data_IF_710538753029
#
_entry.id   IF_710538753029
#
_cell.length_a   1.000
_cell.length_b   1.000
_cell.length_c   1.000
_cell.angle_alpha   90.00
_cell.angle_beta   90.00
_cell.angle_gamma   90.00
#
_symmetry.space_group_name_H-M   'P 1'
#
loop_
_entity.id
_entity.type
_entity.pdbx_description
1 polymer ?
#
# COMPACT_ATOMS: atom_id res chain seq x y z
N UNK A 1 -39.48 3.25 -34.17
CA UNK A 1 -38.93 4.31 -32.67
C UNK A 1 -39.68 5.12 -32.12
N UNK A 2 -40.31 4.37 -31.07
CA UNK A 2 -41.32 4.90 -30.13
C UNK A 2 -40.23 5.31 -28.61
N UNK A 3 -40.70 6.31 -28.07
CA UNK A 3 -39.94 6.45 -27.19
C UNK A 3 -40.06 6.01 -25.66
N UNK A 4 -38.87 5.55 -25.28
CA UNK A 4 -38.98 5.11 -24.22
C UNK A 4 -38.45 5.96 -23.04
N UNK A 5 -38.85 6.42 -21.95
CA UNK A 5 -38.75 7.16 -20.72
C UNK A 5 -37.34 7.04 -20.25
N UNK A 6 -36.54 8.49 -20.23
CA UNK A 6 -34.97 8.30 -19.79
C UNK A 6 -35.50 8.05 -18.08
N UNK A 7 -35.99 8.05 -17.38
CA UNK A 7 -35.95 7.85 -16.12
C UNK A 7 -36.03 6.33 -15.26
N UNK A 8 -35.86 5.62 -16.28
CA UNK A 8 -35.62 3.97 -15.58
C UNK A 8 -34.14 4.27 -14.65
N UNK A 9 -33.68 4.63 -13.65
CA UNK A 9 -33.25 3.87 -12.49
C UNK A 9 -32.13 3.89 -12.76
N UNK A 10 -30.73 4.85 -13.19
CA UNK A 10 -29.53 4.00 -12.85
C UNK A 10 -29.45 3.68 -11.39
N UNK A 11 -29.26 2.86 -10.72
CA UNK A 11 -28.63 2.67 -9.36
C UNK A 11 -28.21 4.27 -8.17
N UNK A 12 -28.37 4.55 -7.03
CA UNK A 12 -28.02 5.78 -6.63
C UNK A 12 -26.25 4.83 -6.38
N UNK A 13 -25.03 6.29 -6.57
CA UNK A 13 -24.49 6.36 -6.53
C UNK A 13 -23.96 6.21 -5.00
N UNK A 14 -23.45 4.85 -4.25
CA UNK A 14 -23.20 5.26 -3.07
C UNK A 14 -22.23 5.84 -2.42
N UNK A 15 -22.33 7.07 -2.78
CA UNK A 15 -21.11 8.11 -1.73
C UNK A 15 -21.19 7.72 -0.19
N UNK A 16 -20.39 6.95 0.50
CA UNK A 16 -20.23 6.63 1.64
C UNK A 16 -20.07 8.15 2.19
N UNK A 17 -21.17 9.13 2.35
CA UNK A 17 -20.31 10.12 3.59
C UNK A 17 -21.64 9.53 4.94
N UNK A 18 -20.48 9.01 5.79
CA UNK A 18 -21.07 8.24 6.92
C UNK A 18 -21.55 9.33 8.21
N UNK A 19 -23.02 9.15 7.90
CA UNK A 19 -23.55 9.02 9.19
C UNK A 19 -24.03 7.82 10.03
N UNK A 20 -23.31 7.99 11.46
CA UNK A 20 -23.33 6.74 12.36
C UNK A 20 -24.22 6.35 12.99
N UNK A 21 -24.38 5.17 12.10
CA UNK A 21 -26.12 3.72 12.45
C UNK A 21 -24.96 2.41 13.13
N UNK A 22 -25.57 2.17 13.56
CA UNK A 22 -25.08 0.81 14.38
C UNK A 22 -23.86 0.45 15.45
N UNK A 23 -24.07 -0.16 16.47
CA UNK A 23 -23.35 -0.76 17.57
C UNK A 23 -22.49 -1.63 16.85
N UNK A 24 -20.98 -1.86 17.04
CA UNK A 24 -20.39 -2.82 16.69
C UNK A 24 -20.72 -4.45 16.92
N UNK A 25 -21.10 -5.34 16.41
CA UNK A 25 -21.21 -6.75 16.75
C UNK A 25 -19.87 -7.18 17.28
N UNK A 26 -19.88 -7.50 18.27
CA UNK A 26 -19.09 -8.21 19.12
C UNK A 26 -17.78 -8.95 18.10
N UNK A 27 -16.93 -8.94 18.18
CA UNK A 27 -15.78 -9.72 17.05
C UNK A 27 -15.66 -10.65 18.16
N UNK A 28 -16.01 -11.90 19.03
CA UNK A 28 -16.10 -12.86 19.73
C UNK A 28 -15.50 -14.13 19.15
N UNK A 29 -14.43 -14.25 18.87
CA UNK A 29 -14.03 -15.76 18.44
C UNK A 29 -12.49 -15.90 18.26
N UNK A 30 -11.93 -16.42 19.34
CA UNK A 30 -10.43 -16.97 19.33
C UNK A 30 -9.24 -16.55 18.34
N UNK A 31 -8.58 -15.32 18.23
CA UNK A 31 -7.46 -15.00 17.92
C UNK A 31 -8.00 -13.32 18.13
N UNK A 32 -7.34 -12.82 19.26
CA UNK A 32 -7.69 -11.67 19.22
C UNK A 32 -7.40 -10.93 18.91
N UNK A 33 -7.88 -9.97 17.65
CA UNK A 33 -7.91 -8.48 17.18
C UNK A 33 -7.09 -7.90 18.73
N UNK A 34 -5.66 -7.35 18.81
CA UNK A 34 -6.11 -6.97 19.74
C UNK A 34 -6.45 -5.02 20.45
N UNK A 35 -6.46 -4.97 21.80
CA UNK A 35 -6.90 -4.15 22.34
C UNK A 35 -6.46 -2.86 21.56
N UNK A 36 -7.61 -1.82 21.29
CA UNK A 36 -7.14 -0.66 21.04
C UNK A 36 -5.55 0.55 21.73
N UNK A 37 -5.87 0.20 23.34
CA UNK A 37 -4.37 -0.04 23.77
C UNK A 37 -3.24 -0.06 23.50
N UNK A 38 -3.17 -1.39 22.25
CA UNK A 38 -2.12 -1.68 21.72
C UNK A 38 -2.04 -1.03 20.06
N UNK A 39 -2.92 -0.81 19.61
CA UNK A 39 -2.93 0.34 18.32
C UNK A 39 -2.00 1.15 18.59
N UNK A 40 -2.31 2.06 19.61
CA UNK A 40 -1.57 3.68 20.31
C UNK A 40 -0.13 3.37 20.66
N UNK A 41 0.50 2.35 20.81
CA UNK A 41 1.73 1.48 20.78
C UNK A 41 2.11 1.44 19.67
N UNK A 42 1.19 0.57 18.66
CA UNK A 42 1.67 0.24 17.42
C UNK A 42 2.05 1.32 16.84
N UNK A 43 1.38 2.52 16.54
CA UNK A 43 1.45 3.42 15.68
C UNK A 43 2.27 4.68 16.18
N UNK A 44 2.53 4.61 16.96
CA UNK A 44 3.76 5.22 17.33
C UNK A 44 5.20 5.01 17.09
N UNK A 45 5.18 3.57 17.78
CA UNK A 45 6.85 2.74 17.54
C UNK A 45 7.73 2.92 16.26
N UNK A 46 6.73 2.80 14.78
CA UNK A 46 7.32 2.97 13.78
C UNK A 46 8.23 3.82 13.63
N UNK A 47 7.68 5.26 13.65
CA UNK A 47 8.35 6.68 13.71
C UNK A 47 9.47 7.04 14.93
N UNK A 48 9.39 6.07 16.17
CA UNK A 48 10.34 6.27 17.47
C UNK A 48 11.41 5.07 16.39
N UNK A 49 10.70 4.30 16.08
CA UNK A 49 12.11 2.86 15.42
C UNK A 49 13.14 3.98 14.46
N UNK A 50 12.05 4.67 13.38
CA UNK A 50 12.70 5.30 12.36
C UNK A 50 14.07 6.35 12.98
N UNK A 51 13.31 7.54 13.30
CA UNK A 51 14.10 8.66 14.46
C UNK A 51 15.14 8.06 15.24
N UNK A 52 14.93 7.24 16.00
CA UNK A 52 16.49 6.76 16.39
C UNK A 52 17.47 6.13 16.01
N UNK A 53 17.43 5.65 14.53
CA UNK A 53 18.16 5.18 13.72
C UNK A 53 19.27 6.36 12.91
N UNK A 54 20.57 6.71 13.61
CA UNK A 54 21.20 8.01 12.95
C UNK A 54 21.50 7.15 11.25
N UNK A 55 20.97 8.44 10.50
CA UNK A 55 21.43 7.94 8.91
C UNK A 55 22.41 9.74 8.65
N UNK A 56 23.59 10.03 8.37
CA UNK A 56 23.74 10.74 8.07
C UNK A 56 24.81 10.49 6.55
N UNK A 57 24.36 11.21 5.43
CA UNK A 57 25.13 11.26 4.49
C UNK A 57 26.13 12.05 3.94
N UNK A 58 26.66 13.02 5.07
CA UNK A 58 27.90 13.67 5.10
C UNK A 58 28.12 14.61 4.07
N UNK A 59 26.71 15.28 3.70
CA UNK A 59 26.39 16.53 2.29
C UNK A 59 26.74 15.97 1.09
N UNK A 60 26.49 14.14 0.97
CA UNK A 60 26.08 13.56 -0.47
C UNK A 60 24.95 13.85 -0.41
N UNK A 61 24.45 13.57 -1.68
CA UNK A 61 22.88 14.07 -2.52
C UNK A 61 23.01 12.72 -3.22
N UNK A 62 21.98 12.37 -3.79
CA UNK A 62 21.93 11.35 -4.62
C UNK A 62 21.16 12.06 -5.96
N UNK A 63 21.46 11.71 -7.06
CA UNK A 63 20.73 11.51 -8.30
C UNK A 63 19.50 10.80 -8.43
N UNK A 64 19.23 9.97 -8.05
CA UNK A 64 18.45 9.38 -7.63
C UNK A 64 18.46 8.16 -6.66
N UNK A 65 17.44 7.62 -6.59
CA UNK A 65 16.62 6.60 -5.23
C UNK A 65 16.54 5.10 -5.81
N UNK A 66 16.97 3.95 -5.79
CA UNK A 66 15.92 3.09 -5.91
C UNK A 66 16.17 1.87 -4.67
N UNK A 67 14.55 2.12 -4.60
CA UNK A 67 14.12 1.02 -3.29
C UNK A 67 13.92 -0.14 -3.99
N UNK A 68 15.01 -1.16 -3.04
CA UNK A 68 14.77 -2.59 -3.48
C UNK A 68 13.80 -3.29 -2.61
N UNK A 69 13.10 -4.34 -3.12
CA UNK A 69 12.33 -4.92 -1.98
C UNK A 69 10.94 -5.83 -2.68
N UNK A 70 10.62 -6.31 -1.91
CA UNK A 70 9.53 -7.57 -2.71
C UNK A 70 8.47 -7.54 -1.97
N UNK A 71 7.23 -8.02 -2.09
CA UNK A 71 5.59 -7.90 -1.30
C UNK A 71 5.68 -6.79 -0.44
N UNK A 72 5.42 -7.50 1.05
CA UNK A 72 5.31 -6.09 2.35
C UNK A 72 6.57 -5.18 2.11
N UNK A 73 7.59 -5.20 2.39
CA UNK A 73 8.51 -4.49 2.15
C UNK A 73 8.76 -3.75 0.69
N UNK A 74 8.40 -4.24 -0.31
CA UNK A 74 8.28 -3.67 -1.98
C UNK A 74 7.71 -2.60 -1.74
N UNK A 75 6.15 -2.73 -0.98
CA UNK A 75 5.28 -1.38 -1.30
C UNK A 75 5.65 -0.36 -1.17
N UNK A 76 6.60 -0.41 0.35
CA UNK A 76 6.57 0.97 0.75
C UNK A 76 7.57 2.00 -0.14
N UNK A 77 8.19 0.87 -1.07
CA UNK A 77 8.95 1.95 -2.22
C UNK A 77 7.64 2.37 -2.92
N UNK A 78 6.98 1.71 -3.51
CA UNK A 78 6.12 2.16 -4.76
C UNK A 78 4.88 3.10 -3.99
N UNK A 79 4.58 3.01 -2.99
CA UNK A 79 4.63 4.65 -2.25
C UNK A 79 4.91 5.69 -2.22
N UNK A 80 6.57 5.75 -1.76
CA UNK A 80 7.28 6.49 -1.67
C UNK A 80 7.41 7.36 -2.93
N UNK A 81 7.73 6.35 -4.23
CA UNK A 81 7.94 6.69 -5.38
C UNK A 81 6.81 7.48 -6.13
N UNK A 82 5.32 7.26 -5.39
CA UNK A 82 4.43 8.03 -6.10
C UNK A 82 4.06 9.49 -5.22
N UNK A 83 4.42 8.94 -3.89
CA UNK A 83 3.87 10.44 -2.77
C UNK A 83 5.08 11.07 -2.98
N UNK A 84 5.94 11.29 -3.66
CA UNK A 84 6.82 12.19 -3.70
C UNK A 84 7.40 12.40 -5.20
N UNK A 85 6.39 12.05 -5.81
CA UNK A 85 6.72 12.69 -7.01
C UNK A 85 7.19 13.90 -7.80
N UNK A 86 6.25 14.40 -7.18
CA UNK A 86 6.11 16.05 -7.43
C UNK A 86 6.98 17.04 -6.58
N UNK A 87 7.92 15.77 -5.18
CA UNK A 87 8.04 16.99 -4.11
C UNK A 87 9.47 16.52 -4.04
N UNK A 88 9.89 15.58 -4.62
CA UNK A 88 11.46 14.51 -4.89
C UNK A 88 12.25 15.79 -5.89
N UNK A 89 13.74 16.36 -5.94
CA UNK A 89 14.73 16.43 -6.85
C UNK A 89 14.87 15.52 -8.12
N UNK A 90 14.82 14.37 -7.60
CA UNK A 90 15.49 13.47 -8.13
C UNK A 90 14.48 12.51 -8.51
N UNK A 91 14.57 11.11 -9.16
CA UNK A 91 14.32 10.26 -9.80
C UNK A 91 13.88 9.15 -8.15
N UNK A 92 12.90 8.91 -7.63
CA UNK A 92 12.58 7.64 -6.68
C UNK A 92 12.28 6.28 -7.45
N UNK A 93 12.65 5.39 -7.28
CA UNK A 93 12.39 4.64 -8.36
C UNK A 93 12.10 3.32 -7.55
N UNK A 94 10.85 2.48 -7.37
CA UNK A 94 10.66 0.75 -6.58
C UNK A 94 11.15 -0.09 -7.46
N UNK A 95 11.95 -1.10 -6.99
CA UNK A 95 12.59 -2.52 -8.07
C UNK A 95 12.48 -3.48 -7.33
N UNK A 96 10.97 -4.16 -8.03
CA UNK A 96 10.67 -5.38 -7.34
C UNK A 96 11.41 -6.68 -8.28
N UNK A 97 13.10 -7.05 -8.41
CA UNK A 97 13.36 -7.48 -9.24
C UNK A 97 14.52 -8.14 -8.62
N UNK A 98 15.43 -9.32 -9.98
CA UNK A 98 16.58 -9.43 -9.04
C UNK A 98 18.10 -8.56 -9.52
N UNK A 99 17.39 -7.96 -11.00
CA UNK A 99 18.25 -6.73 -10.91
C UNK A 99 17.87 -5.68 -11.31
N UNK A 100 19.08 -4.46 -11.44
CA UNK A 100 18.88 -3.07 -11.04
C UNK A 100 19.05 -2.44 -12.44
N UNK A 101 18.35 -1.23 -12.89
CA UNK A 101 18.29 -0.63 -13.81
C UNK A 101 20.15 -0.34 -14.51
N UNK A 102 19.97 -0.05 -15.62
CA UNK A 102 21.59 0.15 -16.44
C UNK A 102 21.94 1.75 -15.69
N UNK A 103 20.87 2.26 -15.45
CA UNK A 103 22.09 3.85 -14.49
C UNK A 103 22.23 3.72 -13.31
N UNK A 104 21.88 2.80 -12.35
CA UNK A 104 22.37 2.87 -11.11
C UNK A 104 23.87 2.31 -11.14
N UNK A 105 24.31 3.38 -10.12
CA UNK A 105 25.76 3.80 -10.12
C UNK A 105 26.07 4.51 -8.60
N UNK A 106 26.72 5.12 -9.00
CA UNK A 106 28.01 6.17 -7.88
C UNK A 106 27.46 6.96 -6.97
N UNK A 107 26.41 7.39 -8.20
CA UNK A 107 25.28 8.60 -7.77
C UNK A 107 24.12 7.94 -7.21
N UNK A 108 23.81 6.69 -7.22
CA UNK A 108 22.64 6.25 -6.83
C UNK A 108 22.50 5.91 -5.34
N UNK A 109 21.42 6.32 -4.27
CA UNK A 109 20.98 5.69 -3.02
C UNK A 109 20.07 4.43 -3.03
N UNK A 110 20.59 3.52 -2.99
CA UNK A 110 20.14 1.91 -2.94
C UNK A 110 19.27 1.92 -1.21
N UNK A 111 18.06 1.51 -1.19
CA UNK A 111 17.08 1.27 -0.17
C UNK A 111 17.24 0.38 -0.04
N UNK A 112 17.39 -0.65 0.39
CA UNK A 112 17.30 -2.10 0.66
C UNK A 112 16.22 -2.51 1.55
N UNK A 113 14.76 -2.75 1.39
CA UNK A 113 13.62 -3.35 2.13
C UNK A 113 13.60 -4.60 2.11
N UNK A 114 14.15 -5.12 3.31
CA UNK A 114 13.99 -6.94 3.80
C UNK A 114 13.27 -6.97 4.66
N UNK A 115 12.28 -7.54 4.90
CA UNK A 115 11.66 -7.86 6.54
C UNK A 115 12.38 -8.70 7.09
N UNK A 116 12.53 -9.71 6.06
CA UNK A 116 12.88 -11.48 6.88
C UNK A 116 14.69 -10.70 6.90
N UNK A 117 15.01 -9.75 6.14
CA UNK A 117 16.66 -9.70 5.83
C UNK A 117 17.09 -11.20 4.58
N UNK A 118 16.40 -12.17 4.21
CA UNK A 118 16.87 -12.90 3.43
C UNK A 118 15.51 -13.08 2.58
N UNK A 119 15.33 -11.83 1.53
CA UNK A 119 14.53 -12.22 0.47
C UNK A 119 15.51 -12.03 -0.85
N UNK A 120 15.30 -13.23 -1.52
CA UNK A 120 16.34 -13.85 -2.82
C UNK A 120 16.49 -12.61 -3.41
N UNK A 121 15.26 -12.20 -4.21
CA UNK A 121 14.90 -10.95 -5.09
C UNK A 121 16.08 -9.85 -4.75
N UNK A 122 16.00 -9.80 -3.49
CA UNK A 122 16.36 -7.86 -2.88
C UNK A 122 17.36 -8.09 -2.72
N UNK A 123 18.05 -9.51 -2.21
CA UNK A 123 19.66 -9.91 -1.63
C UNK A 123 20.39 -9.51 -3.00
N UNK A 124 19.93 -10.50 -4.39
CA UNK A 124 20.27 -10.15 -6.06
C UNK A 124 20.57 -8.46 -6.09
N UNK A 125 19.72 -7.96 -6.19
CA UNK A 125 19.20 -6.78 -6.98
C UNK A 125 20.24 -6.03 -5.88
N UNK A 126 20.55 -6.39 -4.44
CA UNK A 126 21.72 -5.02 -3.38
C UNK A 126 22.96 -5.55 -3.68
N UNK A 127 23.21 -7.02 -4.11
CA UNK A 127 24.45 -7.28 -4.88
C UNK A 127 24.77 -6.34 -5.97
N UNK A 128 23.98 -6.54 -7.14
CA UNK A 128 24.05 -6.27 -8.38
C UNK A 128 24.27 -3.92 -8.16
N UNK A 129 23.13 -3.58 -7.08
CA UNK A 129 23.60 -2.00 -6.81
C UNK A 129 25.21 -2.04 -6.29
N UNK A 130 25.23 -2.88 -5.29
CA UNK A 130 26.91 -2.52 -4.77
C UNK A 130 27.71 -2.84 -5.59
N UNK A 131 27.65 -3.39 -6.76
CA UNK A 131 29.03 -3.61 -7.84
C UNK A 131 28.59 -2.51 -8.51
N UNK A 132 27.45 -2.07 -8.99
CA UNK A 132 27.43 -0.60 -9.54
C UNK A 132 27.92 0.54 -9.01
N UNK A 133 28.74 0.09 -7.88
CA UNK A 133 28.89 1.85 -6.88
C UNK A 133 27.95 1.80 -6.08
N UNK A 134 26.14 1.87 -5.59
CA UNK A 134 25.70 2.56 -5.18
C UNK A 134 26.10 2.44 -3.57
N UNK A 135 24.89 3.63 -3.17
CA UNK A 135 25.38 3.94 -1.67
C UNK A 135 24.30 3.17 -0.83
N UNK A 136 24.52 2.23 -0.26
CA UNK A 136 23.36 1.36 0.53
C UNK A 136 22.96 2.21 1.84
N UNK A 137 21.23 2.04 2.36
CA UNK A 137 21.02 1.89 3.01
C UNK A 137 20.10 0.97 3.17
N UNK A 138 20.38 -0.02 4.42
CA UNK A 138 18.87 -0.82 4.87
C UNK A 138 17.67 -0.63 5.77
N UNK A 139 16.94 -1.21 5.46
CA UNK A 139 15.39 -1.18 6.39
C UNK A 139 14.59 -2.72 6.30
N UNK A 140 15.34 -3.26 7.75
CA UNK A 140 15.40 -4.91 8.14
C UNK A 140 15.09 -5.25 9.61
N UNK A 141 14.09 -6.67 9.92
CA UNK A 141 14.74 -7.23 11.01
C UNK A 141 16.01 -8.01 11.48
N UNK A 142 16.97 -8.43 10.59
CA UNK A 142 17.80 -9.37 10.71
C UNK A 142 18.09 -10.02 9.28
N UNK A 143 18.43 -10.93 9.39
CA UNK A 143 19.10 -11.97 8.64
C UNK A 143 19.98 -11.77 7.59
N UNK A 144 19.90 -12.38 6.56
CA UNK A 144 21.28 -12.00 5.60
C UNK A 144 21.58 -10.70 5.75
N UNK A 145 20.45 -9.72 5.31
CA UNK A 145 20.38 -8.17 4.91
C UNK A 145 21.40 -7.40 5.85
N UNK A 146 20.70 -8.18 7.23
CA UNK A 146 21.29 -7.67 8.58
C UNK A 146 22.89 -7.85 8.90
N UNK A 147 23.05 -9.05 8.42
CA UNK A 147 24.74 -9.44 8.51
C UNK A 147 25.54 -8.23 7.40
N UNK A 148 25.20 -8.26 6.57
CA UNK A 148 25.93 -7.53 5.92
C UNK A 148 25.64 -6.01 6.11
N UNK A 149 24.90 -5.45 6.91
CA UNK A 149 25.28 -3.97 7.03
C UNK A 149 26.04 -4.04 8.63
N UNK A 150 26.40 -5.34 9.19
CA UNK A 150 27.15 -5.07 10.10
C UNK A 150 28.82 -5.21 10.02
N UNK A 151 28.55 -6.07 8.43
CA UNK A 151 30.00 -6.33 7.63
C UNK A 151 30.58 -5.39 7.04
N UNK A 152 29.59 -4.42 6.42
CA UNK A 152 30.28 -3.31 5.63
C UNK A 152 30.21 -2.21 6.38
N UNK A 153 29.56 -2.04 7.04
CA UNK A 153 29.09 -0.91 7.60
C UNK A 153 28.09 -0.14 7.08
N UNK A 154 27.17 -0.32 6.53
CA UNK A 154 26.04 0.50 6.37
C UNK A 154 25.48 0.80 6.67
N UNK A 155 24.55 1.68 6.83
CA UNK A 155 23.35 2.59 7.62
C UNK A 155 22.24 1.37 7.51
N UNK A 156 21.42 1.16 8.59
CA UNK A 156 20.75 0.40 8.91
C UNK A 156 19.25 1.01 9.95
N UNK A 157 18.36 0.53 9.34
CA UNK A 157 16.87 0.79 10.40
C UNK A 157 16.52 -0.34 10.62
N UNK A 158 16.95 -0.97 11.90
CA UNK A 158 16.57 -2.10 12.71
C UNK A 158 14.77 -1.88 12.72
N UNK A 159 13.87 -2.76 12.52
CA UNK A 159 12.57 -3.05 12.87
C UNK A 159 12.42 -4.22 13.74
N UNK A 160 11.69 -4.69 14.25
CA UNK A 160 10.59 -5.00 14.93
C UNK A 160 10.24 -6.37 14.36
N UNK A 161 10.85 -7.44 14.89
CA UNK A 161 10.90 -9.24 14.04
C UNK A 161 9.22 -9.83 14.50
N UNK A 162 9.16 -10.99 13.79
CA UNK A 162 7.76 -12.06 14.37
C UNK A 162 6.44 -12.22 14.16
N UNK A 163 6.53 -10.74 13.37
CA UNK A 163 5.16 -10.83 12.55
C UNK A 163 5.11 -10.99 10.97
N UNK A 164 4.22 -11.09 10.41
CA UNK A 164 3.89 -11.70 8.87
C UNK A 164 4.47 -9.86 8.50
N UNK A 165 5.00 -9.90 6.84
CA UNK A 165 5.45 -8.75 6.79
C UNK A 165 4.61 -7.49 6.34
N UNK A 166 3.52 -8.61 5.80
CA UNK A 166 2.21 -7.13 5.43
C UNK A 166 1.65 -6.48 6.79
N UNK A 167 1.87 -6.81 8.29
CA UNK A 167 1.54 -6.23 9.49
C UNK A 167 2.60 -5.49 9.43
N UNK A 168 3.93 -5.27 8.84
CA UNK A 168 4.91 -4.10 9.43
C UNK A 168 4.99 -3.09 8.86
N UNK A 169 4.03 -2.18 7.58
CA UNK A 169 4.00 -1.84 6.94
C UNK A 169 4.58 -0.52 7.20
N UNK A 170 3.62 0.11 8.34
CA UNK A 170 4.03 1.27 9.08
C UNK A 170 5.19 1.04 9.45
N UNK A 171 6.21 0.32 10.00
CA UNK A 171 7.55 0.41 10.42
C UNK A 171 8.45 0.32 8.95
N UNK A 172 8.21 -0.28 8.05
CA UNK A 172 8.76 -0.38 6.80
C UNK A 172 8.62 0.58 6.44
N UNK A 173 7.78 1.46 5.47
CA UNK A 173 7.41 2.74 5.06
C UNK A 173 7.74 4.01 5.81
N UNK A 174 7.28 4.20 7.40
CA UNK A 174 8.36 5.58 7.98
C UNK A 174 10.17 5.20 8.19
N UNK A 175 10.38 3.79 7.76
CA UNK A 175 11.75 4.06 7.59
C UNK A 175 12.38 4.15 6.38
N UNK A 176 11.43 3.96 5.40
CA UNK A 176 11.89 4.36 3.97
C UNK A 176 12.05 5.54 3.71
N UNK A 177 10.57 6.71 4.32
CA UNK A 177 10.44 8.39 4.28
C UNK A 177 11.78 8.79 5.37
N UNK A 178 11.86 7.92 6.64
CA UNK A 178 12.89 8.91 7.41
C UNK A 178 14.68 8.53 6.31
N UNK A 179 14.51 7.67 5.25
CA UNK A 179 15.89 7.54 4.86
C UNK A 179 16.21 8.61 3.64
N UNK A 180 15.09 8.83 3.24
CA UNK A 180 14.73 9.50 2.00
C UNK A 180 14.83 11.05 2.59
N UNK A 181 14.19 11.19 3.52
CA UNK A 181 14.30 12.39 4.72
C UNK A 181 15.76 12.59 4.81
N UNK A 182 16.78 12.16 5.51
CA UNK A 182 17.95 12.16 5.35
C UNK A 182 18.73 12.86 4.56
N UNK A 183 17.84 12.04 3.17
CA UNK A 183 18.80 12.26 1.82
C UNK A 183 18.29 13.29 0.81
N UNK A 184 17.59 14.21 1.50
CA UNK A 184 16.67 15.39 1.43
C UNK A 184 15.43 15.06 -0.17
N UNK A 185 15.44 13.95 -0.09
CA UNK A 185 14.64 13.28 -1.26
C UNK A 185 12.89 13.76 -0.45
N UNK A 186 12.96 14.06 0.55
CA UNK A 186 11.43 13.92 1.10
C UNK A 186 11.24 15.59 1.92
N UNK A 187 10.34 16.23 1.60
CA UNK A 187 10.10 17.61 2.28
C UNK A 187 9.83 17.16 3.40
N UNK A 188 10.12 18.04 4.51
CA UNK A 188 10.28 18.60 5.97
C UNK A 188 8.63 18.09 6.22
N UNK A 189 7.72 19.08 5.88
CA UNK A 189 6.37 19.09 6.25
C UNK A 189 5.53 17.30 5.93
N UNK A 190 6.15 16.43 4.84
CA UNK A 190 5.40 15.00 4.44
C UNK A 190 5.94 14.63 5.52
N UNK A 191 7.21 14.64 5.75
CA UNK A 191 7.74 13.27 7.30
C UNK A 191 7.48 14.10 8.16
N UNK A 192 6.95 15.29 8.61
CA UNK A 192 6.38 15.68 10.06
C UNK A 192 5.09 14.93 10.39
N UNK A 193 4.29 15.21 8.94
CA UNK A 193 2.71 14.74 9.39
C UNK A 193 2.43 12.86 9.63
N UNK A 194 3.54 12.49 9.26
CA UNK A 194 3.57 10.87 10.41
C UNK A 194 3.41 10.33 11.61
N UNK A 195 3.94 11.88 12.42
CA UNK A 195 3.35 11.58 13.72
C UNK A 195 2.25 12.12 13.98
N UNK A 196 1.75 12.91 13.67
CA UNK A 196 -0.08 13.45 13.59
C UNK A 196 -0.93 11.72 12.76
N UNK A 197 -0.67 11.11 12.04
CA UNK A 197 -0.86 10.36 11.71
C UNK A 197 -1.52 9.17 12.80
N UNK A 198 -0.59 8.62 13.04
CA UNK A 198 -0.53 7.62 14.41
C UNK A 198 -1.81 7.96 15.32
N UNK A 199 -2.09 9.27 15.37
CA UNK A 199 -3.14 9.63 16.44
C UNK A 199 -4.27 10.28 15.49
N UNK A 200 -4.64 10.10 14.61
CA UNK A 200 -5.47 10.46 13.70
C UNK A 200 -6.08 8.81 13.80
N UNK A 201 -5.09 7.88 13.48
CA UNK A 201 -5.46 6.21 12.86
C UNK A 201 -6.00 5.49 14.05
N UNK A 202 -5.76 6.22 15.25
CA UNK A 202 -6.04 5.97 16.66
C UNK A 202 -7.68 6.35 16.88
N UNK A 203 -7.75 7.68 16.27
CA UNK A 203 -9.13 8.45 16.64
C UNK A 203 -9.98 7.97 15.67
N UNK A 204 -9.77 7.36 14.91
CA UNK A 204 -10.43 7.35 13.87
C UNK A 204 -10.31 5.56 13.82
N UNK A 205 -10.27 4.89 14.79
CA UNK A 205 -10.43 3.23 14.26
C UNK A 205 -11.76 2.48 14.29
N UNK A 206 -12.52 2.97 14.75
CA UNK A 206 -13.97 2.21 15.17
C UNK A 206 -14.35 2.73 13.53
N UNK A 207 -14.12 4.16 12.62
CA UNK A 207 -14.73 4.83 11.70
C UNK A 207 -14.45 3.78 10.73
N UNK A 208 -13.23 3.28 11.28
CA UNK A 208 -12.27 2.79 9.47
C UNK A 208 -13.08 1.35 9.72
N UNK A 209 -13.37 0.84 10.94
CA UNK A 209 -13.84 -0.35 11.17
C UNK A 209 -15.12 -0.82 10.44
N UNK A 210 -16.16 0.50 10.63
CA UNK A 210 -17.90 0.47 10.30
C UNK A 210 -17.46 0.43 8.67
N UNK A 211 -16.88 1.31 8.56
CA UNK A 211 -16.22 1.40 6.55
C UNK A 211 -16.20 0.03 6.14
N UNK A 212 -15.01 -0.37 6.66
CA UNK A 212 -14.58 -2.21 6.10
C UNK A 212 -15.71 -3.01 6.14
N UNK A 213 -16.37 -3.15 7.53
CA UNK A 213 -17.65 -3.92 6.83
C UNK A 213 -18.92 -3.48 6.10
N UNK A 214 -18.84 -1.99 5.70
CA UNK A 214 -19.92 -1.44 4.97
C UNK A 214 -19.25 -2.21 3.51
N UNK A 215 -18.13 -1.85 3.58
CA UNK A 215 -17.28 -1.90 2.29
C UNK A 215 -17.15 -4.25 1.28
N UNK A 216 -17.16 -4.59 2.86
CA UNK A 216 -17.19 -5.86 3.02
C UNK A 216 -18.91 -6.60 2.32
N UNK A 217 -20.14 -5.99 2.88
CA UNK A 217 -20.89 -6.46 2.23
C UNK A 217 -21.33 -6.21 1.16
N UNK A 218 -20.40 -5.40 0.30
CA UNK A 218 -20.67 -5.00 -1.16
C UNK A 218 -20.00 -5.88 -1.97
N UNK A 219 -18.27 -6.38 -1.40
CA UNK A 219 -17.23 -6.82 -1.77
C UNK A 219 -17.69 -8.61 -1.78
N UNK A 220 -17.98 -9.05 -1.19
CA UNK A 220 -18.67 -10.54 -0.58
C UNK A 220 -19.16 -11.10 -1.90
N UNK A 221 -18.43 -12.05 -2.51
CA UNK A 221 -19.07 -12.71 -3.60
C UNK A 221 -18.61 -12.10 -4.77
N UNK A 222 -18.33 -11.05 -5.00
CA UNK A 222 -17.96 -10.28 -6.35
C UNK A 222 -16.63 -10.50 -6.54
N UNK A 223 -16.14 -10.18 -8.03
CA UNK A 223 -15.01 -9.85 -8.23
C UNK A 223 -14.44 -8.39 -8.39
N UNK A 224 -13.27 -8.22 -7.64
CA UNK A 224 -13.15 -6.83 -7.03
C UNK A 224 -12.20 -6.32 -8.30
N UNK A 225 -12.45 -4.59 -8.75
CA UNK A 225 -11.78 -4.17 -9.23
C UNK A 225 -11.14 -3.06 -8.24
N UNK A 226 -10.05 -2.83 -8.36
CA UNK A 226 -9.35 -1.64 -7.72
C UNK A 226 -9.54 -0.08 -8.85
N UNK A 227 -9.91 0.80 -8.30
CA UNK A 227 -9.09 1.99 -9.61
C UNK A 227 -9.05 3.18 -8.76
N UNK A 228 -7.82 3.95 -8.58
CA UNK A 228 -7.81 5.20 -8.16
C UNK A 228 -7.10 6.68 -9.45
N UNK A 229 -6.32 7.85 -9.28
CA UNK A 229 -5.70 8.41 -9.87
C UNK A 229 -3.93 7.50 -10.06
N UNK A 230 -3.73 7.77 -10.93
CA UNK A 230 -2.07 7.42 -11.05
C UNK A 230 -1.17 7.41 -9.91
N UNK A 231 -1.62 9.11 -9.50
CA UNK A 231 -0.44 9.11 -7.85
C UNK A 231 -1.37 8.51 -6.93
N UNK A 232 -2.22 7.69 -7.04
CA UNK A 232 -2.72 7.17 -5.71
C UNK A 232 -2.30 5.62 -6.04
N UNK A 233 -1.74 4.62 -7.12
CA UNK A 233 -1.50 3.46 -7.69
C UNK A 233 -0.70 3.03 -6.55
N UNK A 234 0.45 3.11 -5.66
CA UNK A 234 1.06 2.24 -4.77
C UNK A 234 -0.33 2.03 -3.39
N UNK A 235 -1.26 3.08 -3.20
CA UNK A 235 -2.17 2.52 -2.59
C UNK A 235 -3.17 1.33 -3.16
N UNK A 236 -3.11 1.50 -3.84
CA UNK A 236 -4.75 0.31 -4.90
C UNK A 236 -3.33 -1.01 -4.97
N UNK A 237 -2.47 -0.99 -5.24
CA UNK A 237 -1.58 -2.00 -4.86
C UNK A 237 -1.61 -2.75 -3.37
N UNK A 238 -1.13 -1.71 -2.32
CA UNK A 238 -1.34 -2.44 -0.76
C UNK A 238 -2.55 -2.76 -0.97
N UNK A 239 -3.83 -2.10 -1.12
CA UNK A 239 -5.29 -3.07 -0.97
C UNK A 239 -5.35 -3.88 -1.27
N UNK A 240 -4.81 -4.59 -3.32
CA UNK A 240 -4.79 -5.61 -3.75
C UNK A 240 -4.08 -6.63 -2.93
N UNK A 241 -3.18 -6.45 -2.45
CA UNK A 241 -1.80 -6.98 -1.70
C UNK A 241 -2.56 -7.82 -0.63
N UNK A 242 -3.14 -6.86 0.17
CA UNK A 242 -4.09 -7.39 1.39
C UNK A 242 -5.43 -8.30 1.51
N UNK A 243 -5.97 -8.12 0.33
CA UNK A 243 -7.40 -8.82 -0.03
C UNK A 243 -6.40 -10.23 -0.69
N UNK A 244 -5.84 -10.20 -1.30
CA UNK A 244 -5.00 -11.66 -1.79
C UNK A 244 -4.89 -12.16 -1.01
N UNK A 245 -3.82 -11.39 0.29
CA UNK A 245 -3.44 -12.76 1.29
C UNK A 245 -4.08 -12.75 2.62
N UNK A 246 -5.02 -11.91 3.05
CA UNK A 246 -5.26 -11.89 4.52
C UNK A 246 -6.94 -12.91 3.87
N UNK A 247 -7.33 -12.45 3.00
CA UNK A 247 -8.55 -12.64 2.94
C UNK A 247 -8.91 -13.97 1.53
N UNK A 248 -7.55 -14.22 0.93
CA UNK A 248 -7.80 -15.10 -0.58
C UNK A 248 -8.22 -14.66 -1.63
N UNK A 249 -8.79 -13.40 -1.62
CA UNK A 249 -9.51 -12.85 -2.89
C UNK A 249 -8.66 -12.48 -3.76
N UNK A 250 -8.67 -12.92 -4.86
CA UNK A 250 -8.01 -12.40 -6.14
C UNK A 250 -8.64 -11.18 -6.68
N UNK A 251 -7.79 -9.86 -7.05
CA UNK A 251 -8.77 -8.85 -7.55
C UNK A 251 -7.42 -8.32 -8.23
N UNK A 252 -8.11 -7.29 -9.22
CA UNK A 252 -7.01 -6.88 -9.81
C UNK A 252 -7.55 -4.88 -10.01
N UNK A 253 -6.20 -4.93 -10.26
CA UNK A 253 -6.45 -2.88 -9.89
C UNK A 253 -5.52 -2.36 -11.56
N UNK A 254 -6.29 -1.10 -11.31
CA UNK A 254 -5.33 -0.02 -12.46
C UNK A 254 -5.81 1.48 -12.02
N UNK A 255 -5.08 2.71 -13.15
CA UNK A 255 -5.00 3.69 -12.92
C UNK A 255 -5.37 4.14 -13.74
N UNK A 256 -6.58 5.65 -13.63
CA UNK A 256 -6.63 6.98 -14.42
C UNK A 256 -5.73 7.70 -15.03
N UNK A 257 -5.56 8.13 -15.79
CA UNK A 257 -6.08 7.73 -17.18
C UNK A 257 -5.51 6.46 -17.82
N UNK A 258 -4.28 5.85 -17.57
CA UNK A 258 -4.47 5.04 -18.41
C UNK A 258 -5.05 3.81 -18.64
N UNK A 259 -5.96 3.38 -17.68
CA UNK A 259 -6.59 2.62 -18.29
C UNK A 259 -8.35 3.07 -19.06
N UNK A 260 -8.45 4.21 -19.02
CA UNK A 260 -9.33 4.60 -19.98
C UNK A 260 -8.57 4.15 -21.70
N UNK A 261 -8.30 4.08 -22.10
CA UNK A 261 -7.41 4.03 -23.49
C UNK A 261 -7.09 2.85 -23.61
N UNK A 262 -7.32 1.85 -23.27
CA UNK A 262 -7.66 0.40 -22.94
C UNK A 262 -8.38 -1.22 -22.33
N UNK A 263 -8.37 -0.59 -21.35
CA UNK A 263 -9.32 -1.68 -20.44
C UNK A 263 -10.90 -1.20 -20.66
N UNK A 264 -11.09 0.37 -20.41
CA UNK A 264 -12.48 0.83 -20.73
C UNK A 264 -13.47 -0.04 -21.68
N UNK A 265 -12.54 -0.41 -22.89
CA UNK A 265 -13.27 -1.26 -23.61
C UNK A 265 -13.76 -3.15 -23.46
N UNK A 266 -12.96 -3.48 -22.31
CA UNK A 266 -13.54 -4.10 -21.66
C UNK A 266 -14.98 -4.33 -21.14
N UNK A 267 -15.50 -3.05 -20.60
CA UNK A 267 -16.57 -2.59 -20.27
C UNK A 267 -17.81 -2.79 -21.37
N UNK A 268 -17.51 -3.10 -22.51
CA UNK A 268 -18.88 -3.30 -23.15
C UNK A 268 -19.39 -4.66 -22.82
N UNK A 269 -19.55 -5.84 -22.24
CA UNK A 269 -20.03 -7.08 -22.29
C UNK A 269 -20.34 -7.48 -20.75
N UNK A 270 -20.92 -6.63 -20.01
CA UNK A 270 -21.87 -6.57 -19.15
C UNK A 270 -20.75 -7.46 -17.67
N UNK A 271 -20.79 -6.73 -16.72
CA UNK A 271 -20.62 -7.41 -15.63
C UNK A 271 -21.17 -7.59 -14.05
N UNK A 272 -22.31 -7.78 -14.06
CA UNK A 272 -23.04 -7.73 -12.76
C UNK A 272 -21.94 -8.46 -11.57
N UNK A 273 -21.04 -9.55 -11.75
CA UNK A 273 -20.41 -10.53 -11.01
C UNK A 273 -18.93 -9.41 -10.38
N UNK A 274 -18.99 -7.83 -10.88
CA UNK A 274 -17.62 -7.22 -10.32
C UNK A 274 -18.05 -5.96 -9.64
N UNK A 275 -17.67 -6.06 -8.51
CA UNK A 275 -17.24 -4.62 -8.16
C UNK A 275 -16.36 -3.48 -8.40
N UNK A 276 -16.70 -2.34 -8.38
CA UNK A 276 -15.82 -1.43 -8.47
C UNK A 276 -15.34 -0.44 -7.56
N UNK A 277 -14.34 -0.31 -7.02
CA UNK A 277 -13.89 0.45 -6.23
C UNK A 277 -13.03 1.48 -6.20
N UNK A 278 -13.40 2.99 -6.44
CA UNK A 278 -12.40 3.72 -6.85
C UNK A 278 -12.43 4.68 -5.49
N UNK A 279 -10.90 4.62 -5.08
CA UNK A 279 -10.16 5.50 -4.23
C UNK A 279 -10.13 6.97 -5.08
N UNK A 280 -10.83 8.13 -3.98
CA UNK A 280 -10.63 9.38 -4.49
C UNK A 280 -10.15 9.99 -3.50
N UNK A 281 -9.42 10.99 -3.84
CA UNK A 281 -8.91 12.00 -2.81
C UNK A 281 -8.87 13.30 -3.56
N UNK A 282 -8.85 14.58 -2.92
CA UNK A 282 -8.49 15.61 -3.33
C UNK A 282 -7.35 16.18 -4.33
N UNK A 283 -6.85 15.37 -3.89
CA UNK A 283 -5.25 15.73 -4.49
C UNK A 283 -5.77 14.79 -6.14
N UNK A 284 -6.71 14.02 -6.40
CA UNK A 284 -6.33 13.84 -7.20
C UNK A 284 -6.14 14.57 -9.16
N UNK A 285 -6.19 14.52 -9.87
CA UNK A 285 -5.87 15.28 -11.18
C UNK A 285 -7.30 15.58 -11.23
N UNK A 286 -7.74 17.14 -11.65
CA UNK A 286 -8.99 17.50 -12.15
C UNK A 286 -9.66 16.66 -13.05
N UNK A 287 -8.87 16.35 -14.23
CA UNK A 287 -9.30 15.87 -15.51
C UNK A 287 -9.46 14.21 -15.22
N UNK A 288 -8.57 14.05 -14.07
CA UNK A 288 -8.32 12.37 -13.65
C UNK A 288 -10.38 12.39 -13.08
N UNK A 289 -10.34 13.33 -11.92
CA UNK A 289 -11.99 13.39 -11.37
C UNK A 289 -12.75 12.77 -12.08
N UNK A 290 -12.91 14.20 -13.54
CA UNK A 290 -13.89 13.68 -14.63
C UNK A 290 -14.38 12.48 -14.97
N UNK A 291 -12.95 11.89 -15.57
CA UNK A 291 -12.82 10.40 -16.21
C UNK A 291 -13.75 9.95 -15.01
N UNK A 292 -13.15 9.43 -14.16
CA UNK A 292 -13.84 8.93 -12.90
C UNK A 292 -15.47 8.90 -12.93
N UNK A 293 -15.65 10.12 -12.94
CA UNK A 293 -17.54 10.67 -13.07
C UNK A 293 -17.84 10.11 -14.21
N UNK A 294 -17.31 9.96 -15.22
CA UNK A 294 -18.00 9.38 -16.51
C UNK A 294 -17.63 7.67 -16.43
N UNK A 295 -16.30 7.16 -16.12
CA UNK A 295 -16.31 6.00 -16.36
C UNK A 295 -17.51 5.06 -15.24
N UNK A 296 -17.58 5.59 -13.79
CA UNK A 296 -18.64 4.98 -13.17
C UNK A 296 -20.10 4.93 -13.78
N UNK A 297 -20.37 5.79 -14.23
CA UNK A 297 -21.60 5.94 -15.58
C UNK A 297 -21.87 4.31 -16.44
N UNK A 298 -20.80 4.52 -16.77
CA UNK A 298 -20.08 2.90 -17.60
C UNK A 298 -20.48 2.35 -17.43
N UNK A 299 -19.83 1.82 -15.77
CA UNK A 299 -19.42 0.64 -14.91
C UNK A 299 -20.96 -0.17 -14.85
N UNK A 300 -21.88 1.39 -13.95
CA UNK A 300 -22.96 0.84 -13.39
C UNK A 300 -23.92 0.63 -14.74
N UNK A 301 -23.85 1.18 -15.91
CA UNK A 301 -24.63 0.63 -17.29
C UNK A 301 -24.57 -0.55 -17.67
N UNK A 302 -23.32 -1.45 -16.99
CA UNK A 302 -22.93 -2.67 -17.94
C UNK A 302 -23.09 -3.98 -16.63
N UNK A 303 -23.43 -2.81 -15.77
CA UNK A 303 -24.33 -3.78 -14.43
C UNK A 303 -23.11 -3.93 -12.89
N UNK A 304 -22.04 -3.89 -13.02
CA UNK A 304 -20.98 -3.76 -11.86
C UNK A 304 -21.70 -2.27 -10.57
N UNK A 305 -21.43 -3.23 -9.16
CA UNK A 305 -21.51 -2.14 -8.03
C UNK A 305 -20.22 -1.12 -8.43
N UNK A 306 -20.63 0.22 -8.16
CA UNK A 306 -19.75 0.79 -8.16
C UNK A 306 -19.49 1.66 -6.92
N UNK A 307 -18.65 1.83 -6.21
CA UNK A 307 -18.21 2.49 -4.71
C UNK A 307 -16.93 3.36 -4.71
N UNK A 308 -17.45 4.71 -4.54
CA UNK A 308 -16.27 5.34 -3.96
C UNK A 308 -16.00 5.48 -2.69
N UNK A 309 -14.57 5.22 -2.77
CA UNK A 309 -13.79 5.17 -1.46
C UNK A 309 -13.28 6.30 -1.05
N UNK A 310 -13.62 7.42 -0.12
CA UNK A 310 -12.83 8.50 0.08
C UNK A 310 -11.79 8.11 1.61
N UNK A 311 -10.96 8.83 1.65
CA UNK A 311 -9.84 8.95 2.82
C UNK A 311 -10.77 10.02 3.97
N UNK A 312 -10.64 9.96 4.98
CA UNK A 312 -10.83 10.96 6.15
C UNK A 312 -9.32 11.49 7.13
N UNK A 313 -9.46 12.90 7.09
CA UNK A 313 -8.23 13.40 7.24
C UNK A 313 -8.27 15.00 6.86
N UNK A 314 -7.10 15.77 7.81
CA UNK A 314 -6.98 17.25 7.36
C UNK A 314 -6.22 17.56 6.24
N UNK A 315 -5.34 16.59 6.03
CA UNK A 315 -4.42 16.56 5.13
C UNK A 315 -4.62 15.28 4.24
N UNK A 316 -2.65 15.58 3.15
CA UNK A 316 -3.16 14.28 2.09
C UNK A 316 -1.93 13.06 2.99
N UNK A 317 -1.32 12.92 4.23
CA UNK A 317 -0.89 12.12 4.75
C UNK A 317 -2.13 11.13 5.34
N UNK A 318 -2.66 11.96 6.08
CA UNK A 318 -3.65 11.24 7.12
C UNK A 318 -4.49 10.77 6.65
N UNK A 319 -4.96 11.28 4.77
CA UNK A 319 -6.15 10.76 4.35
C UNK A 319 -5.48 9.41 3.65
N UNK A 320 -4.34 9.79 3.29
CA UNK A 320 -3.66 8.32 2.96
C UNK A 320 -3.62 7.19 3.78
N UNK A 321 -3.01 7.49 5.16
CA UNK A 321 -3.45 6.44 6.46
C UNK A 321 -4.44 6.00 6.35
N UNK A 322 -5.62 7.01 6.77
CA UNK A 322 -7.08 6.44 6.64
C UNK A 322 -7.72 5.40 5.11
N UNK A 323 -6.54 5.34 4.34
CA UNK A 323 -7.35 4.71 3.14
C UNK A 323 -6.74 3.28 3.66
N UNK A 324 -5.05 3.39 4.05
CA UNK A 324 -4.30 2.33 4.31
C UNK A 324 -4.93 1.66 5.24
N UNK A 325 -5.69 2.13 6.25
CA UNK A 325 -6.44 1.09 7.49
C UNK A 325 -7.63 0.80 7.11
N UNK A 326 -8.44 1.65 6.03
CA UNK A 326 -9.79 1.01 5.90
C UNK A 326 -9.42 -0.28 4.98
N UNK A 327 -8.42 -0.84 3.85
CA UNK A 327 -8.05 -1.46 3.10
C UNK A 327 -7.51 -2.57 4.38
N UNK A 328 -6.43 -2.46 4.82
CA UNK A 328 -6.06 -3.72 5.86
C UNK A 328 -7.50 -3.80 6.58
N UNK A 329 -8.25 -3.12 6.94
CA UNK A 329 -9.52 -3.87 7.73
C UNK A 329 -10.80 -4.29 6.91
N UNK A 330 -10.86 -4.29 5.91
CA UNK A 330 -11.55 -4.65 4.66
C UNK A 330 -11.19 -6.24 4.18
N UNK A 331 -9.43 -6.31 4.33
CA UNK A 331 -9.14 -7.55 4.38
C UNK A 331 -9.43 -8.72 5.50
N UNK A 332 -9.21 -8.42 6.60
CA UNK A 332 -9.71 -8.99 7.93
C UNK A 332 -10.56 -8.92 8.09
N UNK A 333 -12.03 -8.13 7.85
CA UNK A 333 -13.29 -8.51 8.10
C UNK A 333 -13.80 -9.20 6.68
N UNK A 334 -12.76 -9.68 5.95
CA UNK A 334 -13.54 -10.35 4.34
C UNK A 334 -12.87 -12.28 4.73
N UNK A 335 -11.76 -11.65 5.41
CA UNK A 335 -10.84 -13.18 5.61
C UNK A 335 -11.41 -13.82 7.14
N UNK A 336 -12.18 -13.27 7.71
CA UNK A 336 -13.17 -13.39 9.36
C UNK A 336 -14.42 -14.20 8.56
N UNK A 337 -14.81 -13.58 8.13
CA UNK A 337 -16.34 -13.98 7.63
C UNK A 337 -16.46 -15.14 6.53
N UNK A 338 -15.50 -15.15 5.86
CA UNK A 338 -14.58 -16.48 5.26
C UNK A 338 -13.92 -17.42 5.82
N UNK A 339 -14.22 -17.44 6.84
CA UNK A 339 -13.35 -18.41 8.42
C UNK A 339 -12.04 -18.85 7.70
N UNK A 340 -11.37 -18.03 6.94
CA UNK A 340 -10.03 -18.03 6.39
C UNK A 340 -8.82 -17.28 8.02
N UNK A 341 -7.65 -18.08 8.10
CA UNK A 341 -6.13 -17.26 8.33
C UNK A 341 -6.09 -16.37 8.01
N UNK A 342 -5.94 -15.24 8.24
CA UNK A 342 -5.22 -14.16 7.21
C UNK A 342 -3.79 -14.37 7.67
N UNK A 343 -3.42 -15.87 8.17
CA UNK A 343 -1.52 -15.32 8.52
C UNK A 343 -1.52 -16.17 7.63
N UNK A 344 -1.65 -17.72 6.98
CA UNK A 344 -1.74 -18.60 6.08
C UNK A 344 -1.11 -18.17 4.83
N UNK A 345 -0.22 -18.77 4.74
CA UNK A 345 0.51 -18.36 3.31
C UNK A 345 1.26 -19.39 2.45
N UNK A 346 0.34 -20.60 2.47
CA UNK A 346 0.79 -21.92 2.11
C UNK A 346 1.52 -21.82 0.77
N UNK A 347 0.65 -21.09 -0.36
CA UNK A 347 1.26 -21.15 -1.50
C UNK A 347 2.31 -20.43 -1.88
N UNK A 348 2.87 -19.12 -1.10
CA UNK A 348 3.86 -18.64 -1.10
C UNK A 348 5.17 -19.52 -0.34
N UNK A 349 4.89 -20.39 0.52
CA UNK A 349 5.68 -21.12 1.89
C UNK A 349 6.07 -22.33 0.52
N UNK A 350 4.97 -23.29 -0.13
CA UNK A 350 5.05 -23.72 -1.44
C UNK A 350 5.99 -23.20 -2.21
N UNK A 351 5.99 -22.33 -2.91
CA UNK A 351 7.06 -21.64 -4.04
C UNK A 351 8.10 -21.94 -3.30
N UNK A 352 8.23 -20.97 -2.38
CA UNK A 352 9.94 -21.18 -1.91
C UNK A 352 10.38 -22.44 -1.38
N UNK A 353 9.69 -23.11 -0.58
CA UNK A 353 10.65 -24.56 -0.44
C UNK A 353 11.00 -25.23 -1.66
N UNK A 354 10.25 -24.65 -2.81
CA UNK A 354 10.53 -25.57 -3.98
C UNK A 354 11.93 -25.20 -4.63
N UNK A 355 12.00 -23.73 -4.74
CA UNK A 355 12.88 -22.62 -5.04
C UNK A 355 14.12 -23.44 -4.29
N UNK A 356 14.10 -23.37 -2.88
CA UNK A 356 14.91 -23.69 -2.08
C UNK A 356 15.67 -25.22 -2.69
N UNK A 357 15.17 -25.94 -3.25
CA UNK A 357 15.61 -26.67 -3.27
C UNK A 357 16.50 -27.19 -4.96
N UNK A 358 16.59 -25.66 -5.59
CA UNK A 358 17.09 -25.81 -7.18
C UNK A 358 18.46 -24.83 -6.33
N UNK A 359 19.47 -25.54 -7.15
CA UNK A 359 21.06 -25.15 -6.71
C UNK A 359 21.47 -23.61 -7.20
#
# INVERSE_FOLDING_TARGET
FKGGDPARLAPPIITFLLAPTRSPRHLSGRNSVEPAQNTRRRALKPNQTAQSSPIDFNGWMPENALILGMGGSGISGAIASKMLADASPVPIVANNDYTVPAWTGNATLAVACSYSGNTEETLAALDAAVKAGARVVAITSGGKLGELCDEHGWPSVRIPGGKPPRSQFGFAFTSVMHVLHAARLAPEAIYQAFGSAADHLIANQSNCIERAEALADLVEGKQVLLYSDAAQEGLTIRWRQQLNENAKLLCSHHVFPEMNHNELVGWETGNESHVVLIIQTPEDHKRTRIRMEVCMEIFQQQGADVVVVEGDGGDAVLRFFDLVHVGDWLSLVLAERAGLDPVDIKNIDHLKNALAQIP
#
